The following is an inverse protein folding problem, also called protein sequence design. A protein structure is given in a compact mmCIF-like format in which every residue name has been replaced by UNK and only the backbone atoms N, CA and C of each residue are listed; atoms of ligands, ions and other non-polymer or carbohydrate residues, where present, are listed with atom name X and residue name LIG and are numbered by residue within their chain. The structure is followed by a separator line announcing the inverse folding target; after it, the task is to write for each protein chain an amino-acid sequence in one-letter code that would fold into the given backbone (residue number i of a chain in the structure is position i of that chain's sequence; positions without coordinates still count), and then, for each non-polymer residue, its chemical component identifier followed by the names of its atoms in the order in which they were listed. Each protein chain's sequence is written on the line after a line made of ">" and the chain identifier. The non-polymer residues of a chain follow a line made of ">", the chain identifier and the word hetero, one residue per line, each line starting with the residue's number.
data_IF_066213190624
#
_entry.id   IF_066213190624
#
_cell.length_a   1.000
_cell.length_b   1.000
_cell.length_c   1.000
_cell.angle_alpha   90.00
_cell.angle_beta   90.00
_cell.angle_gamma   90.00
#
_symmetry.space_group_name_H-M   'P 1'
#
loop_
_entity.id
_entity.type
_entity.pdbx_description
1 polymer ?
#
# COMPACT_ATOMS: atom_id res chain seq x y z
N UNK A 1 6.64 -12.60 36.30
CA UNK A 1 7.54 -11.60 36.28
C UNK A 1 8.65 -11.73 36.21
N UNK A 2 10.12 -12.30 36.01
CA UNK A 2 11.35 -12.85 36.00
C UNK A 2 12.00 -11.01 36.23
N UNK A 3 12.40 -10.64 37.08
CA UNK A 3 13.46 -9.68 37.18
C UNK A 3 14.61 -9.90 36.11
N UNK A 4 14.40 -8.49 35.33
CA UNK A 4 15.38 -8.45 34.76
C UNK A 4 17.11 -8.39 35.53
N UNK A 5 18.34 -9.38 34.60
CA UNK A 5 19.15 -8.70 35.35
C UNK A 5 19.93 -7.36 35.01
N UNK A 6 20.60 -6.82 35.84
CA UNK A 6 21.73 -5.86 35.39
C UNK A 6 22.01 -5.09 34.00
N UNK A 7 22.93 -6.22 33.46
CA UNK A 7 22.67 -6.47 32.08
C UNK A 7 21.73 -6.26 31.08
N UNK A 8 21.15 -7.43 31.70
CA UNK A 8 19.90 -7.27 30.52
C UNK A 8 19.13 -6.03 30.33
N UNK A 9 18.86 -5.08 31.66
CA UNK A 9 18.41 -4.17 31.92
C UNK A 9 18.91 -2.95 30.82
N UNK A 10 20.61 -2.73 31.24
CA UNK A 10 21.10 -2.06 30.61
C UNK A 10 21.00 -1.72 28.99
N UNK A 11 20.93 -3.35 28.53
CA UNK A 11 20.79 -3.73 27.28
C UNK A 11 19.36 -3.22 26.36
N UNK A 12 18.15 -3.10 27.28
CA UNK A 12 17.38 -2.67 26.95
C UNK A 12 17.25 -2.00 26.67
N UNK A 13 17.97 -0.42 27.93
CA UNK A 13 17.81 0.73 27.82
C UNK A 13 18.75 1.23 26.73
N UNK A 14 19.57 0.38 26.17
CA UNK A 14 20.91 0.78 25.18
C UNK A 14 20.03 0.82 24.07
N UNK A 15 19.05 -0.05 24.08
CA UNK A 15 18.10 -0.54 22.44
C UNK A 15 17.27 0.44 22.55
N UNK A 16 16.77 0.56 23.40
CA UNK A 16 15.61 1.74 23.58
C UNK A 16 15.96 3.24 22.89
N UNK A 17 17.44 3.48 23.45
CA UNK A 17 17.88 4.68 23.06
C UNK A 17 17.55 5.01 21.65
N UNK A 18 18.31 3.99 20.71
CA UNK A 18 19.08 3.60 20.01
C UNK A 18 17.81 3.82 18.90
N UNK A 19 16.51 3.70 19.40
CA UNK A 19 15.31 3.87 18.74
C UNK A 19 14.61 5.24 18.19
N UNK A 20 15.26 6.05 19.02
CA UNK A 20 14.48 7.32 18.89
C UNK A 20 14.96 8.09 17.66
N UNK A 21 14.07 8.70 16.76
CA UNK A 21 14.18 9.16 15.94
C UNK A 21 13.21 10.42 15.54
N UNK A 22 14.33 11.19 15.09
CA UNK A 22 13.83 12.33 14.64
C UNK A 22 13.45 12.99 13.91
N UNK A 23 12.18 14.06 14.22
CA UNK A 23 11.51 14.65 12.57
C UNK A 23 10.35 14.00 11.90
N UNK A 24 9.59 13.41 13.05
CA UNK A 24 8.43 12.85 12.71
C UNK A 24 7.86 10.93 13.07
N UNK A 25 8.85 10.73 13.84
CA UNK A 25 9.07 9.36 14.64
C UNK A 25 9.07 8.37 13.85
N UNK A 26 8.42 7.14 14.75
CA UNK A 26 7.80 5.87 13.80
C UNK A 26 6.67 6.03 12.72
N UNK A 27 5.88 7.28 13.00
CA UNK A 27 4.36 7.46 11.75
C UNK A 27 5.39 7.92 10.64
N UNK A 28 6.23 8.83 10.62
CA UNK A 28 7.23 8.92 9.28
C UNK A 28 8.09 7.87 8.59
N UNK A 29 8.84 6.78 9.58
CA UNK A 29 9.48 5.87 9.48
C UNK A 29 8.71 4.60 8.28
N UNK A 30 6.76 4.91 9.27
CA UNK A 30 6.02 3.82 8.65
C UNK A 30 5.80 4.62 7.08
N UNK A 31 5.75 5.70 6.87
CA UNK A 31 5.16 6.28 5.71
C UNK A 31 6.14 5.88 4.54
N UNK A 32 7.30 6.39 5.00
CA UNK A 32 8.54 5.97 4.10
C UNK A 32 8.65 4.84 3.71
N UNK A 33 8.84 3.58 4.50
CA UNK A 33 8.66 1.78 4.11
C UNK A 33 7.37 1.53 3.30
N UNK A 34 6.10 2.38 3.18
CA UNK A 34 4.69 1.61 3.09
C UNK A 34 5.65 2.32 1.40
N UNK A 35 5.87 3.18 1.25
CA UNK A 35 6.23 3.71 0.00
C UNK A 35 7.18 2.84 -0.57
N UNK A 36 8.74 2.40 0.45
CA UNK A 36 9.43 2.06 -0.43
C UNK A 36 9.16 0.60 -0.71
N UNK A 37 7.91 -0.04 -0.21
CA UNK A 37 8.24 -1.98 -0.02
C UNK A 37 6.24 -1.99 -0.96
N UNK A 38 5.95 -1.05 -0.98
CA UNK A 38 4.25 -0.52 -1.70
C UNK A 38 3.85 -1.82 -0.94
N UNK A 39 3.75 -1.43 0.52
CA UNK A 39 2.73 -2.40 1.26
C UNK A 39 1.91 -1.47 2.64
N UNK A 40 0.86 -2.18 2.33
CA UNK A 40 -0.36 -1.10 3.52
C UNK A 40 0.46 -1.01 4.76
N UNK A 41 -0.15 0.26 5.23
CA UNK A 41 0.39 0.74 6.27
C UNK A 41 0.28 0.27 7.86
N UNK A 42 -1.33 -0.58 8.03
CA UNK A 42 -0.86 -1.76 9.17
C UNK A 42 0.33 -2.98 9.21
N UNK A 43 0.73 -3.32 7.66
CA UNK A 43 1.87 -4.21 7.65
C UNK A 43 2.81 -4.22 7.95
N UNK A 44 2.79 -2.85 7.39
CA UNK A 44 4.28 -2.19 7.83
C UNK A 44 4.83 -1.92 9.37
N UNK A 45 3.04 -1.63 9.95
CA UNK A 45 3.39 -1.09 11.26
C UNK A 45 3.61 -1.93 12.13
N UNK A 46 2.94 -3.12 11.92
CA UNK A 46 3.01 -5.18 12.30
C UNK A 46 4.50 -5.15 12.13
N UNK A 47 5.38 -5.38 11.25
CA UNK A 47 6.62 -5.52 11.64
C UNK A 47 7.38 -4.87 11.96
N UNK A 48 7.21 -3.64 12.05
CA UNK A 48 7.92 -2.95 13.16
C UNK A 48 7.91 -2.79 13.91
N UNK A 49 7.00 -3.18 15.10
CA UNK A 49 6.49 -3.93 16.36
C UNK A 49 6.95 -4.99 16.28
N UNK A 50 6.47 -6.30 15.53
CA UNK A 50 7.70 -7.45 15.64
C UNK A 50 9.04 -7.74 15.88
N UNK A 51 9.97 -6.73 15.10
CA UNK A 51 11.33 -6.54 14.50
C UNK A 51 11.36 -5.94 16.61
N UNK A 52 10.92 -5.09 16.90
CA UNK A 52 11.24 -4.27 18.04
C UNK A 52 11.15 -5.77 18.96
N UNK A 53 9.78 -5.92 19.38
CA UNK A 53 9.34 -7.44 20.42
C UNK A 53 10.50 -8.22 20.01
N UNK A 54 10.79 -8.77 18.97
CA UNK A 54 12.01 -9.97 18.74
C UNK A 54 13.32 -9.42 19.59
N UNK A 55 13.84 -8.14 19.21
CA UNK A 55 15.19 -7.49 19.58
C UNK A 55 14.48 -8.29 21.38
N UNK A 56 13.58 -7.40 21.77
CA UNK A 56 13.25 -7.24 23.66
C UNK A 56 13.38 -8.72 24.08
N UNK A 57 12.92 -9.68 23.29
CA UNK A 57 12.60 -11.10 24.12
C UNK A 57 13.78 -11.95 23.41
N UNK A 58 15.02 -11.74 22.22
CA UNK A 58 16.10 -12.00 22.56
C UNK A 58 17.02 -11.42 23.96
N UNK A 59 16.73 -10.05 24.30
CA UNK A 59 17.06 -9.78 25.47
C UNK A 59 16.82 -10.29 26.52
N UNK A 60 15.65 -10.57 26.74
CA UNK A 60 15.38 -11.32 27.94
C UNK A 60 15.24 -12.98 28.18
N UNK A 61 15.36 -13.73 26.98
CA UNK A 61 15.49 -14.66 27.48
C UNK A 61 16.70 -15.62 26.52
N UNK A 62 17.38 -14.73 25.78
CA UNK A 62 18.39 -15.04 25.06
C UNK A 62 19.67 -14.40 25.29
N UNK A 63 20.52 -14.09 26.49
CA UNK A 63 21.12 -12.80 26.54
C UNK A 63 22.50 -13.60 26.25
N UNK A 64 22.77 -14.54 26.59
CA UNK A 64 23.83 -14.89 25.83
C UNK A 64 24.34 -14.79 24.43
N UNK A 65 22.96 -14.44 23.61
CA UNK A 65 23.38 -14.49 21.98
C UNK A 65 23.40 -13.22 21.71
N UNK A 66 23.11 -12.35 22.77
CA UNK A 66 23.30 -10.49 22.11
C UNK A 66 24.67 -10.31 22.02
N UNK A 67 24.61 -9.79 20.84
CA UNK A 67 25.90 -9.25 20.46
C UNK A 67 25.91 -7.36 20.12
N UNK A 68 26.60 -6.72 20.43
CA UNK A 68 26.60 -5.33 20.34
C UNK A 68 25.84 -4.79 19.42
N UNK A 69 25.98 -5.11 17.97
CA UNK A 69 25.23 -5.31 16.80
C UNK A 69 23.78 -4.85 16.69
N UNK A 70 23.13 -5.92 17.67
CA UNK A 70 21.94 -6.33 18.28
C UNK A 70 21.30 -4.81 18.69
N UNK A 71 21.70 -4.13 19.47
CA UNK A 71 21.03 -2.94 19.89
C UNK A 71 21.55 -1.79 19.16
N UNK A 72 21.81 -2.11 17.81
CA UNK A 72 21.69 -1.02 17.42
C UNK A 72 20.35 -0.40 16.63
N UNK A 73 20.29 0.77 16.15
CA UNK A 73 19.28 1.28 14.90
C UNK A 73 19.68 0.58 13.91
N UNK A 74 20.30 0.11 13.10
CA UNK A 74 21.23 0.18 11.79
C UNK A 74 20.18 -1.44 11.76
N UNK A 75 20.63 -2.43 12.74
CA UNK A 75 20.42 -3.65 12.99
C UNK A 75 19.10 -3.93 12.88
N UNK A 76 17.91 -3.09 13.59
CA UNK A 76 16.45 -3.54 13.91
C UNK A 76 16.21 -2.75 12.76
N UNK A 77 16.59 -1.69 11.72
CA UNK A 77 15.89 -1.31 10.35
C UNK A 77 16.53 -2.80 9.46
N UNK A 78 17.35 -3.24 9.48
CA UNK A 78 18.00 -3.91 8.61
C UNK A 78 16.77 -5.54 8.75
N UNK A 79 16.12 -5.84 10.02
CA UNK A 79 15.20 -6.69 10.38
C UNK A 79 13.83 -6.53 9.90
N UNK A 80 13.76 -5.35 9.83
CA UNK A 80 12.25 -4.78 9.26
C UNK A 80 12.53 -4.88 7.57
N UNK A 81 13.56 -4.16 7.15
CA UNK A 81 13.63 -4.33 5.50
C UNK A 81 13.49 -5.62 5.48
N UNK A 82 14.36 -6.70 6.23
CA UNK A 82 14.64 -8.44 5.43
C UNK A 82 13.10 -8.47 5.70
N UNK A 83 12.34 -8.37 6.19
CA UNK A 83 10.53 -8.68 6.55
C UNK A 83 10.01 -8.22 5.52
N UNK A 84 9.93 -6.84 5.19
CA UNK A 84 9.15 -5.83 4.20
C UNK A 84 9.54 -6.39 3.00
N UNK A 85 10.73 -7.06 2.49
CA UNK A 85 11.73 -7.20 1.29
C UNK A 85 10.62 -8.51 1.02
N UNK A 86 10.54 -9.49 2.16
CA UNK A 86 9.96 -11.40 1.81
C UNK A 86 8.13 -11.02 1.66
N UNK A 87 7.85 -10.07 2.41
CA UNK A 87 5.86 -9.85 2.26
C UNK A 87 6.00 -9.36 0.99
N UNK A 88 6.89 -8.24 0.28
CA UNK A 88 7.35 -7.67 -1.15
C UNK A 88 6.95 -8.69 -2.32
N UNK A 89 7.68 -9.88 -1.84
CA UNK A 89 7.88 -10.33 -2.93
C UNK A 89 6.53 -11.57 -4.02
N UNK A 90 5.26 -11.43 -3.18
CA UNK A 90 4.07 -11.87 -3.16
C UNK A 90 3.24 -10.54 -3.84
N UNK A 91 3.85 -9.54 -4.13
CA UNK A 91 2.89 -8.23 -4.65
C UNK A 91 2.86 -8.69 -5.98
N UNK A 92 2.07 -9.03 -6.75
CA UNK A 92 1.57 -8.97 -8.32
C UNK A 92 1.66 -7.23 -8.45
N UNK A 93 1.97 -7.07 -9.61
CA UNK A 93 2.11 -5.59 -10.12
C UNK A 93 0.77 -5.42 -10.29
N UNK A 94 0.45 -4.35 -10.43
CA UNK A 94 -0.88 -3.17 -9.76
C UNK A 94 -1.90 -3.99 -10.94
N UNK A 95 -1.25 -3.49 -11.94
CA UNK A 95 -1.67 -3.67 -13.57
C UNK A 95 -2.30 -5.12 -13.91
N UNK A 96 -1.16 -6.36 -13.56
CA UNK A 96 -1.66 -7.18 -13.97
C UNK A 96 -2.86 -7.74 -12.56
N UNK A 97 -2.65 -7.61 -11.88
CA UNK A 97 -3.78 -7.97 -10.97
C UNK A 97 -5.32 -7.10 -11.25
N UNK A 98 -5.24 -6.14 -11.63
CA UNK A 98 -5.77 -5.04 -12.55
C UNK A 98 -6.99 -5.59 -13.70
N UNK A 99 -6.27 -6.08 -14.67
CA UNK A 99 -6.19 -7.56 -15.90
C UNK A 99 -6.82 -8.61 -15.67
N UNK A 100 -6.21 -9.43 -14.59
CA UNK A 100 -6.79 -10.16 -14.06
C UNK A 100 -8.57 -10.32 -13.21
N UNK A 101 -8.51 -9.26 -12.78
CA UNK A 101 -9.84 -8.69 -11.93
C UNK A 101 -11.00 -9.70 -12.41
N UNK A 102 -11.87 -9.97 -11.75
CA UNK A 102 -13.74 -11.06 -12.35
C UNK A 102 -14.10 -9.63 -12.81
N UNK A 103 -14.66 -8.53 -12.23
CA UNK A 103 -14.77 -7.41 -12.54
C UNK A 103 -13.95 -6.57 -13.75
N UNK A 104 -13.04 -6.82 -14.16
CA UNK A 104 -12.60 -5.97 -15.05
C UNK A 104 -12.38 -6.98 -16.17
N UNK A 105 -12.48 -8.64 -16.14
CA UNK A 105 -12.75 -9.13 -17.54
C UNK A 105 -14.64 -9.24 -17.59
N UNK A 106 -15.07 -8.78 -17.08
CA UNK A 106 -16.64 -8.47 -16.35
C UNK A 106 -16.56 -7.44 -18.11
N UNK A 107 -15.91 -6.19 -17.65
CA UNK A 107 -16.24 -4.97 -18.25
C UNK A 107 -15.51 -5.51 -19.84
N UNK A 108 -14.30 -5.82 -19.91
CA UNK A 108 -14.00 -6.70 -20.74
C UNK A 108 -15.31 -7.77 -22.21
N UNK A 109 -15.67 -8.32 -21.38
CA UNK A 109 -16.81 -9.19 -22.21
C UNK A 109 -18.07 -8.20 -22.85
N UNK A 110 -18.53 -7.40 -21.75
CA UNK A 110 -19.23 -6.45 -22.33
C UNK A 110 -19.05 -5.53 -23.70
N UNK A 111 -17.73 -4.73 -23.26
CA UNK A 111 -17.47 -3.78 -24.07
C UNK A 111 -17.10 -3.99 -25.03
N UNK A 112 -16.93 -5.38 -25.43
CA UNK A 112 -17.06 -6.23 -26.95
C UNK A 112 -18.04 -6.02 -28.39
N UNK A 113 -19.40 -5.69 -26.82
CA UNK A 113 -20.41 -5.36 -28.00
C UNK A 113 -20.84 -3.99 -28.12
N UNK A 114 -21.52 -3.09 -29.20
CA UNK A 114 -21.87 -2.02 -29.73
C UNK A 114 -22.93 -1.67 -28.12
N UNK A 115 -22.66 -0.45 -27.84
CA UNK A 115 -23.40 0.28 -26.70
C UNK A 115 -24.84 0.86 -27.14
N UNK A 116 -25.71 0.00 -27.02
CA UNK A 116 -27.04 0.74 -27.63
C UNK A 116 -28.23 1.49 -27.18
N UNK A 117 -27.78 1.62 -25.59
CA UNK A 117 -28.70 2.46 -24.57
C UNK A 117 -27.68 3.00 -23.37
N UNK A 118 -28.34 3.98 -23.07
CA UNK A 118 -27.45 5.10 -21.87
C UNK A 118 -27.13 3.98 -20.49
N UNK A 119 -28.06 3.02 -20.35
CA UNK A 119 -28.62 2.08 -19.18
C UNK A 119 -27.02 0.84 -19.70
N UNK A 120 -26.83 0.68 -21.02
CA UNK A 120 -25.71 -0.28 -21.14
C UNK A 120 -24.75 0.64 -21.18
N UNK A 121 -24.38 1.76 -20.84
CA UNK A 121 -23.10 3.01 -21.08
C UNK A 121 -23.10 3.23 -19.58
N UNK A 122 -23.83 3.14 -19.20
CA UNK A 122 -23.79 3.28 -17.39
C UNK A 122 -23.06 2.48 -16.83
N UNK A 123 -23.59 1.16 -17.28
CA UNK A 123 -23.36 -0.56 -16.48
C UNK A 123 -21.82 -0.47 -16.45
N UNK A 124 -21.63 -0.38 -17.93
CA UNK A 124 -19.94 -0.04 -18.19
C UNK A 124 -19.08 0.77 -17.25
N UNK A 125 -19.48 1.46 -17.02
CA UNK A 125 -18.76 2.79 -16.57
C UNK A 125 -18.73 2.22 -14.84
N UNK A 126 -19.74 1.71 -14.49
CA UNK A 126 -20.21 1.37 -12.92
C UNK A 126 -18.89 -0.03 -12.53
N UNK A 127 -18.87 -0.86 -13.77
CA UNK A 127 -17.42 -1.92 -13.90
C UNK A 127 -16.21 -1.39 -13.97
N UNK A 128 -16.28 -0.13 -14.64
CA UNK A 128 -14.67 0.51 -14.37
C UNK A 128 -14.94 0.83 -12.77
N UNK A 129 -15.79 2.11 -12.62
CA UNK A 129 -15.70 2.16 -11.33
C UNK A 129 -15.49 1.35 -10.17
N UNK A 130 -16.31 0.17 -10.14
CA UNK A 130 -15.70 -1.03 -9.25
C UNK A 130 -14.36 -1.40 -9.57
N UNK A 131 -14.04 -1.75 -10.43
CA UNK A 131 -12.45 -2.28 -10.51
C UNK A 131 -11.39 -1.36 -10.35
N UNK A 132 -11.84 0.31 -9.96
CA UNK A 132 -11.13 1.48 -9.75
C UNK A 132 -11.00 1.09 -8.41
N UNK A 133 -12.08 1.24 -7.59
CA UNK A 133 -12.45 0.84 -6.38
C UNK A 133 -11.38 -0.50 -5.21
N UNK A 134 -11.89 -1.24 -6.41
CA UNK A 134 -10.90 -2.19 -5.30
C UNK A 134 -9.76 -2.36 -5.54
N UNK A 135 -9.12 -2.44 -7.25
CA UNK A 135 -8.04 -2.56 -7.27
C UNK A 135 -6.94 -1.21 -6.64
N UNK A 136 -7.52 -0.15 -7.09
CA UNK A 136 -6.42 0.91 -6.69
C UNK A 136 -6.84 1.93 -5.83
N UNK A 137 -8.42 2.43 -5.62
CA UNK A 137 -8.47 3.21 -4.43
C UNK A 137 -7.97 2.70 -2.80
N UNK A 138 -8.92 1.46 -2.65
CA UNK A 138 -8.51 1.11 -1.56
C UNK A 138 -6.95 0.74 -0.93
N UNK A 139 -7.00 -0.35 -2.33
CA UNK A 139 -4.91 -0.28 -1.47
C UNK A 139 -4.15 0.70 -0.96
N UNK A 140 -4.86 1.32 -2.31
CA UNK A 140 -4.01 2.52 -1.80
C UNK A 140 -4.15 3.93 -0.93
N UNK A 141 -5.79 3.87 -0.59
CA UNK A 141 -5.53 4.17 0.64
C UNK A 141 -5.17 3.55 2.31
N UNK A 142 -5.45 2.19 1.86
CA UNK A 142 -4.96 1.47 2.81
C UNK A 142 -3.14 1.84 3.33
N UNK A 143 -2.48 2.30 2.07
CA UNK A 143 -0.94 2.57 2.04
C UNK A 143 -1.18 4.01 2.70
N UNK A 144 -1.78 4.74 2.41
CA UNK A 144 -1.83 5.99 2.41
C UNK A 144 -2.48 6.23 4.36
N UNK A 145 -2.48 5.23 4.74
CA UNK A 145 -3.66 5.21 6.35
C UNK A 145 -2.81 6.34 7.07
N UNK A 146 -3.79 7.08 7.45
CA UNK A 146 -3.23 8.45 8.40
C UNK A 146 -2.33 9.43 7.95
N UNK A 147 -1.63 9.46 6.50
CA UNK A 147 -1.37 10.92 6.01
C UNK A 147 -2.52 11.73 5.82
N UNK A 148 -1.81 12.91 5.50
CA UNK A 148 -2.58 14.23 4.95
C UNK A 148 -3.01 13.56 3.72
N UNK A 149 -2.05 12.88 2.33
CA UNK A 149 -2.69 12.78 1.08
C UNK A 149 -3.90 11.81 1.13
N UNK A 150 -4.16 11.03 2.01
CA UNK A 150 -5.69 10.47 2.37
C UNK A 150 -6.67 11.13 2.14
N UNK A 151 -6.68 12.02 2.58
CA UNK A 151 -7.93 13.13 2.20
C UNK A 151 -8.00 13.57 1.17
N UNK A 152 -7.27 13.49 0.24
CA UNK A 152 -6.95 13.80 -1.05
C UNK A 152 -6.90 13.10 -1.78
N UNK A 153 -7.09 11.99 -2.03
CA UNK A 153 -7.76 10.83 -2.46
C UNK A 153 -8.84 10.71 -3.18
N UNK A 154 -9.66 10.62 -3.89
CA UNK A 154 -10.52 10.87 -4.67
C UNK A 154 -11.27 9.20 -4.40
N UNK A 155 -12.31 9.08 -4.52
CA UNK A 155 -13.13 7.51 -4.48
C UNK A 155 -13.88 7.63 -5.32
N UNK A 156 -14.11 8.38 -6.36
CA UNK A 156 -14.55 8.58 -8.01
C UNK A 156 -13.46 9.01 -8.97
N UNK A 157 -13.83 7.83 -9.86
CA UNK A 157 -12.86 7.86 -11.15
C UNK A 157 -12.17 8.96 -11.91
N UNK A 158 -13.75 9.16 -12.55
CA UNK A 158 -13.80 10.30 -13.08
C UNK A 158 -13.18 11.80 -12.25
N UNK A 159 -12.77 11.67 -10.98
CA UNK A 159 -12.46 13.34 -10.60
C UNK A 159 -10.31 13.00 -10.26
N UNK A 160 -10.03 11.47 -11.12
CA UNK A 160 -8.97 11.05 -11.14
C UNK A 160 -8.13 11.50 -12.39
N UNK A 161 -8.41 12.98 -12.62
CA UNK A 161 -7.88 13.62 -13.62
C UNK A 161 -6.04 13.67 -13.40
N UNK A 162 -5.43 14.18 -14.27
CA UNK A 162 -4.02 14.23 -14.48
C UNK A 162 -3.39 15.21 -13.21
N UNK A 163 -4.18 16.54 -13.15
CA UNK A 163 -3.80 16.77 -12.05
C UNK A 163 -3.56 16.24 -10.79
N UNK A 164 -4.70 15.73 -10.54
CA UNK A 164 -5.08 14.98 -9.52
C UNK A 164 -4.03 13.51 -8.97
N UNK A 165 -3.71 12.95 -10.21
CA UNK A 165 -2.83 12.02 -10.37
C UNK A 165 -1.17 12.51 -9.69
N UNK A 166 -0.68 13.62 -9.91
CA UNK A 166 0.16 14.32 -9.90
C UNK A 166 0.70 14.21 -8.64
N UNK A 167 -0.64 14.59 -7.48
CA UNK A 167 -0.43 14.83 -6.47
C UNK A 167 0.16 13.23 -5.30
N UNK A 168 0.29 11.89 -6.28
CA UNK A 168 0.50 10.67 -5.84
C UNK A 168 1.72 9.80 -6.86
N UNK A 169 2.46 10.65 -7.40
CA UNK A 169 3.39 10.48 -8.54
C UNK A 169 4.48 9.35 -7.33
N UNK A 170 4.33 9.76 -6.08
CA UNK A 170 5.09 8.56 -5.45
C UNK A 170 4.29 6.80 -5.29
N UNK A 171 3.31 7.09 -6.50
CA UNK A 171 2.86 5.43 -5.67
C UNK A 171 2.70 4.76 -7.74
N UNK A 172 3.85 5.06 -8.33
CA UNK A 172 3.24 5.47 -9.65
C UNK A 172 2.78 3.88 -10.53
N UNK A 173 2.26 2.75 -9.96
CA UNK A 173 1.92 1.51 -9.93
C UNK A 173 0.27 2.01 -10.14
N UNK A 174 -0.36 2.51 -8.95
CA UNK A 174 -2.03 3.43 -8.75
C UNK A 174 -2.35 4.34 -9.75
N UNK A 175 -1.25 5.16 -10.07
CA UNK A 175 -1.38 6.21 -10.84
C UNK A 175 -1.51 5.63 -12.60
N UNK A 176 -0.74 4.57 -12.92
CA UNK A 176 -0.48 4.22 -13.59
C UNK A 176 -2.09 3.04 -14.39
N UNK A 177 -2.64 2.93 -13.40
CA UNK A 177 -3.79 2.24 -13.56
C UNK A 177 -4.75 2.64 -13.67
N UNK A 178 -5.06 4.07 -12.67
CA UNK A 178 -6.09 5.27 -12.96
C UNK A 178 -5.96 6.01 -14.05
N UNK A 179 -5.04 5.94 -14.75
CA UNK A 179 -4.83 6.77 -15.84
C UNK A 179 -5.29 5.57 -16.88
N UNK A 180 -5.36 4.36 -17.14
CA UNK A 180 -5.91 3.56 -17.86
C UNK A 180 -7.36 3.26 -17.90
N UNK A 181 -7.50 3.01 -16.38
CA UNK A 181 -9.07 3.10 -16.46
C UNK A 181 -9.70 4.15 -16.51
N UNK A 182 -9.62 5.38 -16.27
CA UNK A 182 -9.74 7.04 -16.56
C UNK A 182 -9.85 7.14 -18.39
N UNK A 183 -8.80 6.87 -18.76
CA UNK A 183 -9.05 6.96 -20.12
C UNK A 183 -10.51 6.11 -20.73
N UNK A 184 -10.06 4.40 -20.62
CA UNK A 184 -11.44 3.89 -20.98
C UNK A 184 -12.54 4.40 -20.37
N UNK A 185 -12.69 4.78 -19.35
CA UNK A 185 -14.08 5.65 -18.85
C UNK A 185 -14.34 7.19 -19.93
N UNK A 186 -13.53 7.31 -20.63
CA UNK A 186 -13.27 8.81 -21.53
C UNK A 186 -13.72 7.69 -22.74
N UNK A 187 -13.21 6.90 -23.56
CA UNK A 187 -14.00 5.95 -24.68
C UNK A 187 -15.15 5.93 -24.30
N UNK A 188 -15.90 5.04 -23.56
CA UNK A 188 -17.40 4.54 -23.49
C UNK A 188 -17.99 5.68 -23.52
N UNK A 189 -18.11 7.10 -22.79
CA UNK A 189 -18.81 8.09 -22.67
C UNK A 189 -18.41 9.02 -23.94
N UNK A 190 -17.60 8.56 -24.77
CA UNK A 190 -17.42 9.74 -25.87
C UNK A 190 -18.28 8.60 -27.36
N UNK A 191 -18.31 7.05 -26.88
CA UNK A 191 -19.33 6.29 -27.93
C UNK A 191 -20.34 7.00 -28.39
N UNK A 192 -20.37 6.91 -29.73
CA UNK A 192 -22.01 6.98 -29.94
C UNK A 192 -23.05 5.22 -29.92
N UNK A 193 -23.84 5.60 -29.44
CA UNK A 193 -24.92 4.74 -29.52
C UNK A 193 -25.23 4.08 -30.95
N UNK A 194 -24.91 2.73 -30.65
CA UNK A 194 -25.70 2.11 -32.02
C UNK A 194 -26.91 2.10 -32.68
N UNK A 195 -27.60 2.28 -33.36
CA UNK A 195 -29.05 2.44 -33.71
C UNK A 195 -29.53 0.88 -34.29
N UNK A 196 -30.37 0.98 -34.06
CA UNK A 196 -30.74 -0.61 -34.42
C UNK A 196 -31.43 -0.71 -35.91
N UNK A 197 -30.14 -1.55 -36.66
CA UNK A 197 -30.20 -2.36 -37.82
C UNK A 197 -32.03 -3.65 -37.82
#
# INVERSE_FOLDING_TARGET
>A
MCELTTEQTDAMATFKHSLHLPGGGFHALIVELCREFQLPFQVVRSVLKQAQASIETKIRDQFDNVVASDLTKEHWLSVIKDELNERAKDNIPLMESLLDSEIYRQFLNESKSPIRTESERECLLEHLMQAYEQQVYKPLKAMLYTTVLQWQLPNDLLEMTEETRQLFNNYPQHMEASAFLFKLSEQISSQPLSEHS
#
